data_IF_881838841901
#
_entry.id   IF_881838841901
#
_cell.length_a   1.000
_cell.length_b   1.000
_cell.length_c   1.000
_cell.angle_alpha   90.00
_cell.angle_beta   90.00
_cell.angle_gamma   90.00
#
_symmetry.space_group_name_H-M   'P 1'
#
loop_
_entity.id
_entity.type
_entity.pdbx_description
1 polymer ?
#
# COMPACT_ATOMS: atom_id res chain seq x y z
N UNK A 1 -6.59 18.10 14.59
CA UNK A 1 -7.07 17.64 13.61
C UNK A 1 -7.06 18.56 12.66
N UNK A 2 -6.48 19.74 12.58
CA UNK A 2 -6.27 20.62 11.26
C UNK A 2 -5.20 20.74 11.04
N UNK A 3 -4.18 20.89 11.92
CA UNK A 3 -2.46 20.01 11.52
C UNK A 3 -2.01 19.51 10.89
N UNK A 4 -2.75 17.72 11.15
CA UNK A 4 -2.49 16.43 10.73
C UNK A 4 -3.05 16.89 9.26
N UNK A 5 -4.23 17.75 8.77
CA UNK A 5 -4.69 17.64 7.37
C UNK A 5 -4.07 18.72 6.58
N UNK A 6 -3.31 19.61 6.99
CA UNK A 6 -1.98 20.21 6.33
C UNK A 6 -1.42 19.45 6.55
N UNK A 7 -0.57 19.44 6.94
CA UNK A 7 0.82 18.22 7.34
C UNK A 7 0.68 16.89 5.71
N UNK A 8 -0.28 16.29 5.92
CA UNK A 8 -0.60 15.01 5.35
C UNK A 8 -1.32 15.16 3.98
N UNK A 9 -2.06 16.43 3.98
CA UNK A 9 -2.85 17.07 2.40
C UNK A 9 -4.04 16.15 2.10
N UNK A 10 -4.92 16.69 1.01
CA UNK A 10 -6.33 16.63 1.17
C UNK A 10 -6.14 14.94 -0.09
N UNK A 11 -5.08 14.57 -0.14
CA UNK A 11 -5.11 13.09 -1.46
C UNK A 11 -5.13 11.79 -0.34
N UNK A 12 -3.90 12.40 0.94
CA UNK A 12 -3.15 11.39 1.49
C UNK A 12 -4.21 11.37 2.70
N UNK A 13 -4.98 12.14 3.07
CA UNK A 13 -5.82 12.36 4.25
C UNK A 13 -7.26 11.14 4.04
N UNK A 14 -8.00 10.70 2.74
CA UNK A 14 -8.70 9.83 2.25
C UNK A 14 -8.19 8.92 2.67
N UNK A 15 -6.89 8.49 2.38
CA UNK A 15 -5.78 7.03 2.73
C UNK A 15 -5.59 6.75 4.17
N UNK A 16 -5.37 7.95 4.89
CA UNK A 16 -5.05 7.49 6.45
C UNK A 16 -6.57 7.27 6.87
N UNK A 17 -7.37 7.87 7.19
CA UNK A 17 -8.95 7.71 7.56
C UNK A 17 -9.05 6.30 7.63
N UNK A 18 -8.70 5.69 5.60
CA UNK A 18 -9.60 4.57 5.36
C UNK A 18 -8.23 3.25 6.19
N UNK A 19 -7.50 3.66 6.51
CA UNK A 19 -6.03 2.94 7.09
C UNK A 19 -6.52 3.36 8.49
N UNK A 20 -7.26 4.64 9.39
CA UNK A 20 -7.62 4.04 11.00
C UNK A 20 -8.84 3.14 10.80
N UNK A 21 -9.78 3.07 9.85
CA UNK A 21 -10.98 2.22 9.85
C UNK A 21 -10.56 0.94 9.90
N UNK A 22 -9.35 0.02 9.44
CA UNK A 22 -9.47 -0.89 9.42
C UNK A 22 -8.82 -1.17 10.95
N UNK A 23 -8.65 -0.26 11.61
CA UNK A 23 -7.77 -0.81 12.95
C UNK A 23 -6.39 -1.10 13.35
N UNK A 24 -5.36 -1.17 11.63
CA UNK A 24 -4.09 -0.93 12.31
C UNK A 24 -3.46 0.34 11.96
N UNK A 25 -3.28 1.02 12.85
CA UNK A 25 -2.63 1.94 12.50
C UNK A 25 -2.10 2.76 14.16
N UNK A 26 -0.77 2.79 13.85
CA UNK A 26 0.69 3.13 15.44
C UNK A 26 -0.15 4.61 15.69
N UNK A 27 -0.60 5.29 17.29
CA UNK A 27 -1.15 6.20 17.46
C UNK A 27 0.07 7.17 18.27
N UNK A 28 0.35 8.19 17.73
CA UNK A 28 1.12 9.22 18.31
C UNK A 28 0.92 9.75 19.82
N UNK A 29 1.40 10.25 19.94
CA UNK A 29 1.36 11.22 22.15
C UNK A 29 0.29 11.60 22.27
N UNK A 30 -0.65 12.40 21.00
CA UNK A 30 -2.15 12.47 21.00
C UNK A 30 -3.07 11.89 20.46
N UNK A 31 -2.86 10.71 20.49
CA UNK A 31 -3.58 9.55 20.17
C UNK A 31 -4.00 9.49 18.62
N UNK A 32 -3.81 9.99 17.66
CA UNK A 32 -3.37 10.70 16.60
C UNK A 32 -2.65 9.48 15.84
N UNK A 33 -3.22 9.13 14.69
CA UNK A 33 -2.15 8.09 13.77
C UNK A 33 -0.76 9.65 13.25
N UNK A 34 0.33 8.64 13.31
CA UNK A 34 1.32 9.70 13.23
C UNK A 34 1.62 9.29 11.87
N UNK A 35 1.98 10.63 11.22
CA UNK A 35 1.83 11.13 9.80
C UNK A 35 3.39 10.60 9.32
N UNK A 36 4.15 10.66 10.03
CA UNK A 36 5.74 10.37 9.67
C UNK A 36 6.16 8.96 9.63
N UNK A 37 4.94 8.13 10.29
CA UNK A 37 4.96 6.61 10.21
C UNK A 37 4.01 6.02 9.06
N UNK A 38 3.01 7.13 8.54
CA UNK A 38 1.90 6.84 7.39
C UNK A 38 2.97 7.21 6.19
N UNK A 39 3.64 8.13 5.90
CA UNK A 39 4.28 8.34 4.94
C UNK A 39 5.66 6.87 4.23
N UNK A 40 6.13 6.58 5.77
CA UNK A 40 6.83 5.60 5.60
C UNK A 40 6.47 4.15 5.10
N UNK A 41 4.68 4.11 5.46
CA UNK A 41 4.23 2.93 5.15
C UNK A 41 3.28 2.90 3.61
N UNK A 42 3.02 4.12 3.50
CA UNK A 42 2.28 4.14 2.46
C UNK A 42 2.48 4.09 0.77
N UNK A 43 2.09 3.06 0.70
CA UNK A 43 2.86 2.46 -0.87
C UNK A 43 2.00 3.07 -1.98
N UNK A 44 0.89 3.94 -1.70
CA UNK A 44 0.44 5.07 -3.17
C UNK A 44 -0.70 4.42 -3.23
N UNK A 45 -1.86 5.03 -3.96
CA UNK A 45 -2.79 4.60 -4.92
C UNK A 45 -3.04 4.70 -5.79
N UNK A 46 -3.51 2.64 -6.38
CA UNK A 46 -3.52 2.18 -7.32
C UNK A 46 -4.63 2.04 -7.77
N UNK A 47 -5.09 1.68 -9.39
CA UNK A 47 -6.65 1.60 -9.97
C UNK A 47 -6.81 0.09 -9.52
N UNK A 48 -5.93 -0.91 -9.10
CA UNK A 48 -6.27 -2.11 -8.32
C UNK A 48 -5.32 -2.81 -7.75
N UNK A 49 -5.34 -3.77 -7.09
CA UNK A 49 -4.22 -4.56 -6.14
C UNK A 49 -3.41 -5.29 -6.89
N UNK A 50 -4.52 -6.02 -8.35
CA UNK A 50 -3.18 -6.34 -9.16
C UNK A 50 -2.31 -5.33 -10.09
N UNK A 51 -2.58 -4.44 -10.06
CA UNK A 51 -1.56 -3.43 -10.30
C UNK A 51 -0.58 -3.13 -10.01
N UNK A 52 -0.68 -2.83 -8.39
CA UNK A 52 -0.01 -2.65 -7.42
C UNK A 52 0.97 -4.03 -7.30
N UNK A 53 0.22 -4.94 -7.64
CA UNK A 53 1.81 -6.56 -7.69
C UNK A 53 2.24 -6.58 -8.51
N UNK A 54 1.93 -6.29 -9.95
CA UNK A 54 2.79 -6.07 -10.82
C UNK A 54 3.87 -5.48 -11.11
N UNK A 55 3.36 -3.74 -10.27
CA UNK A 55 4.52 -3.02 -10.01
C UNK A 55 5.56 -3.26 -9.06
N UNK A 56 5.48 -4.03 -8.10
CA UNK A 56 5.80 -4.64 -7.24
C UNK A 56 6.95 -5.62 -7.56
N UNK A 57 6.51 -6.37 -8.58
CA UNK A 57 7.26 -7.58 -9.07
C UNK A 57 8.35 -7.17 -9.85
N UNK A 58 7.82 -5.68 -10.64
CA UNK A 58 9.09 -5.14 -11.74
C UNK A 58 10.02 -4.48 -10.40
N UNK A 59 9.61 -3.68 -9.50
CA UNK A 59 10.62 -2.77 -8.26
C UNK A 59 11.80 -3.96 -7.93
N UNK A 60 11.16 -5.01 -7.17
CA UNK A 60 11.86 -6.33 -6.97
C UNK A 60 12.79 -6.68 -7.98
N UNK A 61 12.75 -6.59 -9.22
CA UNK A 61 13.21 -7.49 -10.14
C UNK A 61 13.43 -8.57 -10.29
N UNK A 62 12.20 -9.43 -10.04
CA UNK A 62 11.76 -10.24 -9.94
C UNK A 62 12.24 -11.12 -11.56
N UNK A 63 11.91 -10.27 -12.54
CA UNK A 63 12.22 -10.62 -13.92
C UNK A 63 13.33 -11.30 -14.55
N UNK A 64 14.91 -10.34 -13.17
CA UNK A 64 16.04 -10.68 -13.35
C UNK A 64 16.37 -11.87 -12.91
N UNK A 65 15.46 -12.91 -11.65
CA UNK A 65 15.55 -13.83 -11.25
C UNK A 65 14.89 -14.67 -11.79
N UNK A 66 13.79 -14.87 -12.16
CA UNK A 66 13.59 -15.85 -13.60
C UNK A 66 14.20 -15.58 -14.93
N UNK A 67 14.86 -17.00 -15.13
CA UNK A 67 14.85 -16.80 -16.78
C UNK A 67 13.56 -16.69 -18.05
N UNK A 68 14.42 -15.21 -18.75
CA UNK A 68 13.38 -15.27 -19.94
C UNK A 68 12.30 -15.79 -20.53
N UNK A 69 12.86 -17.35 -21.10
CA UNK A 69 11.69 -18.21 -21.26
C UNK A 69 10.90 -18.67 -20.46
N UNK A 70 10.66 -18.52 -19.00
CA UNK A 70 9.93 -18.72 -17.99
C UNK A 70 8.64 -17.97 -17.93
N UNK A 71 9.40 -16.57 -17.69
CA UNK A 71 8.33 -15.30 -17.34
C UNK A 71 7.04 -15.53 -17.92
N UNK A 72 6.37 -15.74 -19.14
CA UNK A 72 5.04 -16.53 -18.73
C UNK A 72 4.32 -16.81 -18.61
N UNK A 73 5.14 -17.99 -18.06
CA UNK A 73 5.09 -19.30 -16.77
C UNK A 73 4.42 -18.92 -15.26
N UNK A 74 5.12 -16.99 -15.12
CA UNK A 74 5.29 -16.97 -13.56
C UNK A 74 3.99 -16.48 -13.81
N UNK A 75 3.47 -16.95 -12.05
CA UNK A 75 2.06 -16.31 -11.65
C UNK A 75 2.03 -15.32 -10.58
N UNK A 76 2.10 -13.79 -10.85
CA UNK A 76 2.24 -13.22 -10.13
C UNK A 76 0.91 -13.08 -9.10
N UNK A 77 -0.02 -13.41 -9.67
CA UNK A 77 -1.15 -13.49 -8.60
C UNK A 77 -1.04 -14.41 -7.50
N UNK A 78 -0.18 -15.30 -7.86
CA UNK A 78 -0.08 -16.75 -6.48
C UNK A 78 1.29 -16.17 -5.93
N UNK A 79 2.43 -15.55 -6.64
CA UNK A 79 3.30 -14.77 -5.45
C UNK A 79 2.48 -13.66 -4.77
N UNK A 80 2.08 -12.95 -5.16
CA UNK A 80 1.28 -11.81 -4.52
C UNK A 80 0.76 -12.05 -3.69
N UNK A 81 0.03 -13.43 -3.44
CA UNK A 81 -1.03 -14.27 -2.88
C UNK A 81 0.32 -14.30 -0.95
N UNK A 82 0.95 -14.81 -1.47
CA UNK A 82 1.99 -15.01 -0.63
C UNK A 82 2.35 -13.59 0.13
N UNK A 83 3.24 -12.82 -0.31
CA UNK A 83 3.48 -11.68 -0.35
C UNK A 83 2.43 -10.35 0.96
N UNK A 84 1.31 -10.59 0.15
CA UNK A 84 0.19 -9.86 0.25
C UNK A 84 -0.26 -9.80 1.80
N UNK A 85 0.03 -10.37 2.94
CA UNK A 85 0.04 -10.73 4.39
C UNK A 85 1.22 -9.82 4.91
N UNK A 86 1.97 -8.88 3.92
CA UNK A 86 3.00 -8.33 4.86
C UNK A 86 2.02 -6.61 4.26
N UNK A 87 1.20 -6.77 3.40
CA UNK A 87 0.71 -5.78 3.03
C UNK A 87 -0.99 -5.15 3.62
N UNK A 88 -1.49 -3.72 4.06
CA UNK A 88 -2.86 -3.21 3.89
C UNK A 88 -3.63 -2.89 2.75
N UNK A 89 -4.82 -3.89 1.97
CA UNK A 89 -5.27 -2.71 1.20
C UNK A 89 -6.55 -2.33 1.75
N UNK A 90 -7.12 -1.46 1.55
CA UNK A 90 -8.07 -0.41 1.76
C UNK A 90 -8.66 -0.07 0.09
N UNK A 91 -10.18 0.02 -0.04
CA UNK A 91 -10.90 0.17 -1.27
C UNK A 91 -10.68 1.94 -1.00
N UNK A 92 -10.33 2.65 -2.33
CA UNK A 92 -9.77 4.26 -2.19
C UNK A 92 -11.99 4.78 -2.57
N UNK A 93 -12.38 5.72 -2.12
CA UNK A 93 -13.42 6.13 -2.05
C UNK A 93 -14.19 6.64 -3.98
N UNK A 94 -12.74 7.55 -4.67
CA UNK A 94 -12.54 7.29 -6.04
C UNK A 94 -12.79 6.53 -6.62
N UNK A 95 -12.41 5.39 -6.35
CA UNK A 95 -12.31 3.90 -7.66
C UNK A 95 -10.96 3.50 -7.90
N UNK A 96 -10.16 2.47 -7.12
CA UNK A 96 -9.37 2.75 -6.64
C UNK A 96 -8.84 1.36 -5.46
N UNK A 97 -7.26 1.68 -4.72
CA UNK A 97 -6.80 1.08 -3.75
C UNK A 97 -5.94 2.20 -3.21
N UNK A 98 -5.83 1.96 -1.99
CA UNK A 98 -4.68 1.97 -0.93
C UNK A 98 -3.73 1.30 -0.67
N UNK A 99 -2.57 1.19 -0.66
CA UNK A 99 -2.03 0.35 0.12
C UNK A 99 -0.89 0.94 0.59
N UNK A 100 -0.65 -0.27 1.87
CA UNK A 100 -0.09 0.26 3.13
C UNK A 100 1.12 -1.21 3.34
N UNK A 101 1.85 -1.05 3.68
CA UNK A 101 3.17 -2.16 4.30
C UNK A 101 2.71 -1.82 5.85
N UNK A 102 2.18 -3.42 6.36
CA UNK A 102 2.53 -3.78 7.90
C UNK A 102 3.51 -5.04 8.79
N UNK A 103 3.92 -3.77 9.26
CA UNK A 103 5.32 -3.96 10.11
C UNK A 103 4.61 -4.47 10.92
#
# INVERSE_FOLDING_TARGET
>A
MGELFEEVGEHEWDALLARVETGCYVADSDGLPCSSDFEDWFCGCWDSEPDYASHLAEELVIWDEVPEHLHSYFDIDAWWRDERHDYTICDASDGGVYVFRSH
#
